data_IF_133708652750
#
_entry.id   IF_133708652750
#
_cell.length_a   1.000
_cell.length_b   1.000
_cell.length_c   1.000
_cell.angle_alpha   90.00
_cell.angle_beta   90.00
_cell.angle_gamma   90.00
#
_symmetry.space_group_name_H-M   'P 1'
#
loop_
_entity.id
_entity.type
_entity.pdbx_description
1 polymer ?
#
# COMPACT_ATOMS: atom_id res chain seq x y z
N UNK A 1 -7.75 17.77 -1.07
CA UNK A 1 -7.08 16.99 -2.32
C UNK A 1 -6.20 15.87 -1.46
N UNK A 2 -6.90 14.84 -2.28
CA UNK A 2 -5.46 13.63 -2.15
C UNK A 2 -4.04 13.72 -2.10
N UNK A 3 -3.15 13.28 -1.27
CA UNK A 3 -2.03 13.93 -1.19
C UNK A 3 -1.25 12.53 -2.28
N UNK A 4 -0.18 13.03 -2.52
CA UNK A 4 0.82 12.51 -3.38
C UNK A 4 1.24 11.17 -2.82
N UNK A 5 1.31 9.62 -3.53
CA UNK A 5 1.48 8.52 -2.67
C UNK A 5 2.73 8.26 -2.33
N UNK A 6 3.50 8.87 -2.91
CA UNK A 6 5.16 9.11 -2.57
C UNK A 6 5.29 9.56 -0.76
N UNK A 7 4.41 10.91 -0.82
CA UNK A 7 4.89 11.52 0.42
C UNK A 7 3.62 12.02 1.18
N UNK A 8 2.92 11.08 1.50
CA UNK A 8 1.61 11.22 2.60
C UNK A 8 2.19 10.61 3.71
N UNK A 9 3.13 9.75 3.76
CA UNK A 9 3.68 9.14 5.02
C UNK A 9 5.41 10.13 5.48
N UNK A 10 5.76 9.82 4.25
CA UNK A 10 7.36 10.62 4.16
C UNK A 10 7.40 11.87 3.48
N UNK A 11 8.10 12.98 3.31
CA UNK A 11 7.83 13.98 2.70
C UNK A 11 9.00 13.74 1.63
N UNK A 12 10.04 12.69 1.78
CA UNK A 12 11.29 13.04 1.13
C UNK A 12 10.75 11.44 -0.35
N UNK A 13 9.54 11.20 -0.05
CA UNK A 13 9.02 10.19 -0.94
C UNK A 13 9.08 8.44 -0.75
N UNK A 14 9.37 8.49 0.58
CA UNK A 14 9.52 7.24 1.48
C UNK A 14 10.75 6.55 0.95
N UNK A 15 11.37 5.69 1.61
CA UNK A 15 12.14 4.93 1.22
C UNK A 15 11.59 3.60 0.43
N UNK A 16 12.45 3.73 -0.77
CA UNK A 16 12.59 2.19 -1.37
C UNK A 16 13.19 1.17 -0.65
N UNK A 17 12.38 -0.15 -0.67
CA UNK A 17 12.95 -1.28 -0.45
C UNK A 17 13.05 -1.36 1.79
N UNK A 18 14.01 -0.85 2.09
CA UNK A 18 13.93 -0.92 3.74
C UNK A 18 13.22 -0.36 4.44
N UNK A 19 12.82 1.23 4.10
CA UNK A 19 12.45 2.63 5.18
C UNK A 19 11.41 1.77 5.78
N UNK A 20 11.12 0.77 5.67
CA UNK A 20 9.73 0.48 6.87
C UNK A 20 10.43 -0.58 7.76
N UNK A 21 11.28 -0.50 8.03
CA UNK A 21 12.08 -1.32 9.33
C UNK A 21 13.29 -0.49 9.64
N UNK A 22 13.77 0.22 8.81
CA UNK A 22 15.36 0.78 8.66
C UNK A 22 15.23 2.30 10.60
N UNK A 23 15.71 1.94 11.37
CA UNK A 23 15.46 2.77 12.34
C UNK A 23 16.39 4.08 12.12
N UNK A 24 17.42 4.12 11.06
CA UNK A 24 17.71 5.79 10.71
C UNK A 24 16.70 6.66 9.74
N UNK A 25 15.54 6.00 10.05
CA UNK A 25 14.48 6.43 8.97
C UNK A 25 12.80 6.37 10.20
N UNK A 26 13.18 5.96 11.05
CA UNK A 26 11.93 6.39 11.95
C UNK A 26 11.00 7.85 11.86
N UNK A 27 9.81 8.46 11.59
CA UNK A 27 9.44 9.53 11.81
C UNK A 27 9.73 9.94 13.07
N UNK A 28 9.29 9.19 14.06
CA UNK A 28 9.36 9.53 16.12
C UNK A 28 10.25 10.07 15.71
N UNK A 29 11.76 9.60 15.53
CA UNK A 29 13.13 10.14 15.34
C UNK A 29 13.46 11.16 14.48
N UNK A 30 12.30 11.57 13.79
CA UNK A 30 12.91 12.36 12.85
C UNK A 30 11.71 13.08 11.78
N UNK A 31 11.19 13.80 12.68
CA UNK A 31 10.16 14.36 12.17
C UNK A 31 10.13 15.48 11.88
N UNK A 32 11.13 15.84 10.98
CA UNK A 32 11.29 16.79 9.79
C UNK A 32 11.34 16.17 8.81
N UNK A 33 10.99 14.56 8.28
CA UNK A 33 10.45 13.88 7.38
C UNK A 33 9.46 13.75 7.32
N UNK A 34 8.52 13.93 8.29
CA UNK A 34 6.95 13.96 8.02
C UNK A 34 6.35 14.44 6.90
N UNK A 35 5.62 13.35 6.49
CA UNK A 35 4.81 13.63 5.03
C UNK A 35 3.44 14.26 5.42
N UNK A 36 2.24 14.56 4.95
CA UNK A 36 1.76 15.07 4.91
C UNK A 36 0.70 15.05 6.39
N UNK A 37 0.63 13.09 5.98
CA UNK A 37 -0.72 12.87 6.92
C UNK A 37 -0.21 12.76 8.29
N UNK A 38 1.30 12.53 8.61
CA UNK A 38 1.71 12.06 9.69
C UNK A 38 1.17 12.66 10.91
N UNK A 39 0.66 14.24 11.19
CA UNK A 39 0.31 14.90 12.23
C UNK A 39 -1.30 13.83 12.57
N UNK A 40 -1.98 13.55 12.08
CA UNK A 40 -2.95 13.03 12.54
C UNK A 40 -3.09 11.67 12.46
N UNK A 41 -1.46 10.66 12.29
CA UNK A 41 -1.62 9.42 12.61
C UNK A 41 -0.57 9.32 13.77
N UNK A 42 0.04 10.22 14.14
CA UNK A 42 1.36 10.09 15.22
C UNK A 42 0.39 10.17 16.56
N UNK A 43 -0.64 11.47 16.73
CA UNK A 43 -1.16 11.35 17.72
C UNK A 43 -2.59 10.09 18.23
N UNK A 44 -2.08 9.24 17.27
CA UNK A 44 -3.66 8.28 17.66
C UNK A 44 -2.69 7.13 17.63
N UNK A 45 -1.36 6.71 17.23
CA UNK A 45 -0.73 5.62 16.83
C UNK A 45 -1.41 4.25 16.20
N UNK A 46 -2.30 4.96 14.78
CA UNK A 46 -2.34 4.31 14.06
C UNK A 46 -1.81 3.53 13.06
N UNK A 47 0.00 4.40 13.28
CA UNK A 47 0.60 4.28 11.43
C UNK A 47 1.21 2.96 11.58
N UNK A 48 0.74 1.92 12.55
CA UNK A 48 1.06 0.24 12.75
C UNK A 48 0.05 -0.56 13.27
N UNK A 49 -0.33 -1.67 12.37
CA UNK A 49 -0.78 -2.80 12.29
C UNK A 49 0.14 -3.73 13.36
N UNK A 50 -0.90 -4.09 14.59
CA UNK A 50 -0.12 -4.93 15.44
C UNK A 50 0.38 -6.72 14.72
N UNK A 51 -0.37 -7.18 13.73
CA UNK A 51 -0.49 -8.47 12.94
C UNK A 51 0.31 -8.14 12.22
N UNK A 52 0.86 -7.03 11.16
CA UNK A 52 1.92 -6.53 10.44
C UNK A 52 3.68 -6.53 11.55
N UNK A 53 3.43 -6.09 12.88
CA UNK A 53 4.51 -6.02 13.32
C UNK A 53 4.85 -7.46 14.07
N UNK A 54 4.53 -8.02 14.32
CA UNK A 54 4.27 -9.63 14.14
C UNK A 54 4.90 -10.50 13.32
N UNK A 55 4.06 -10.56 12.44
CA UNK A 55 4.76 -11.09 11.30
C UNK A 55 5.71 -10.79 10.48
N UNK A 56 5.62 -9.62 10.35
CA UNK A 56 7.22 -8.78 9.28
C UNK A 56 8.30 -9.60 9.97
N UNK A 57 8.09 -10.19 11.55
CA UNK A 57 9.31 -10.10 12.29
C UNK A 57 9.75 -11.55 11.97
N UNK A 58 8.92 -12.23 11.56
CA UNK A 58 8.55 -13.54 11.51
C UNK A 58 9.41 -14.27 10.08
N UNK A 59 9.02 -13.37 9.17
CA UNK A 59 9.14 -13.12 7.38
C UNK A 59 10.16 -12.46 7.06
N UNK A 60 11.07 -11.42 7.46
CA UNK A 60 12.10 -10.79 7.35
C UNK A 60 11.41 -9.71 6.46
N UNK A 61 12.58 -9.20 5.83
CA UNK A 61 12.78 -8.33 4.49
C UNK A 61 13.84 -9.08 3.85
N UNK A 62 12.93 -9.03 2.05
CA UNK A 62 13.79 -10.02 1.32
C UNK A 62 14.68 -9.02 0.36
N UNK A 63 14.27 -7.14 0.46
CA UNK A 63 14.77 -6.22 -0.52
C UNK A 63 16.39 -5.95 0.84
N UNK A 64 17.00 -6.30 1.87
CA UNK A 64 17.64 -6.03 2.41
C UNK A 64 19.22 -6.29 1.69
N UNK A 65 19.00 -6.91 0.66
CA UNK A 65 20.39 -6.95 -0.11
C UNK A 65 21.37 -6.89 0.47
N UNK A 66 22.01 -7.91 1.58
CA UNK A 66 23.23 -7.93 2.47
C UNK A 66 23.03 -7.12 3.82
N UNK A 67 22.22 -6.04 3.61
CA UNK A 67 22.12 -4.65 4.75
C UNK A 67 22.04 -6.11 6.44
N UNK A 68 22.62 -5.72 7.12
CA UNK A 68 22.34 -6.01 8.73
C UNK A 68 21.12 -4.81 9.02
N UNK A 69 19.81 -4.58 8.40
CA UNK A 69 19.13 -3.69 9.33
C UNK A 69 17.64 -4.64 10.39
N UNK A 70 17.96 -4.54 11.54
CA UNK A 70 16.87 -4.97 12.23
C UNK A 70 15.51 -4.85 11.98
N UNK A 71 14.65 -6.51 11.74
CA UNK A 71 13.48 -5.95 11.73
C UNK A 71 12.52 -5.35 12.80
N UNK A 72 12.44 -4.35 12.89
CA UNK A 72 11.74 -3.29 13.64
C UNK A 72 10.65 -2.30 12.91
N UNK A 73 9.62 -2.79 12.23
CA UNK A 73 8.81 -2.03 11.61
C UNK A 73 7.73 -0.79 12.22
N UNK A 74 8.27 0.58 11.38
CA UNK A 74 7.81 1.47 11.59
C UNK A 74 6.63 2.00 11.01
N UNK A 75 5.88 1.12 9.88
CA UNK A 75 4.80 1.59 9.47
C UNK A 75 4.63 0.35 9.09
N UNK A 76 2.80 -0.24 8.04
CA UNK A 76 2.41 -0.78 7.96
C UNK A 76 1.72 -0.92 6.68
N UNK A 77 1.01 0.42 6.80
CA UNK A 77 -0.29 1.37 5.10
C UNK A 77 0.66 1.84 4.37
N UNK A 78 -0.01 1.44 3.25
CA UNK A 78 0.15 2.20 1.74
C UNK A 78 -0.85 2.91 1.01
N UNK A 79 -0.50 3.98 0.31
CA UNK A 79 -1.91 4.36 -0.38
C UNK A 79 -1.75 4.11 -1.95
N UNK A 80 -2.86 3.82 -1.83
CA UNK A 80 -3.52 3.71 -3.25
C UNK A 80 -2.75 4.59 -3.86
N UNK A 81 -2.34 4.46 -5.28
CA UNK A 81 -1.60 5.51 -5.80
C UNK A 81 -2.15 5.79 -7.06
N UNK A 82 -3.29 5.31 -7.38
CA UNK A 82 -4.03 5.83 -8.27
C UNK A 82 -4.55 7.51 -7.77
N UNK A 83 -5.24 7.60 -6.63
CA UNK A 83 -5.59 8.72 -6.72
C UNK A 83 -5.17 9.59 -6.45
N UNK A 84 -3.99 10.51 -6.53
CA UNK A 84 -3.38 11.59 -6.68
C UNK A 84 -2.96 11.64 -7.94
N UNK A 85 -3.43 10.55 -8.96
CA UNK A 85 -2.75 10.93 -10.54
C UNK A 85 -1.30 9.99 -10.43
N UNK A 86 -0.86 9.63 -9.77
CA UNK A 86 0.34 9.61 -9.92
C UNK A 86 0.82 8.11 -10.83
N UNK A 87 -0.01 7.29 -10.41
CA UNK A 87 0.26 5.82 -11.15
C UNK A 87 -0.29 6.15 -12.43
N UNK A 88 -0.39 6.77 -13.07
CA UNK A 88 -0.74 7.18 -14.66
C UNK A 88 0.58 6.29 -15.54
N UNK A 89 1.26 6.33 -15.34
CA UNK A 89 2.42 5.85 -16.10
C UNK A 89 2.55 4.16 -16.14
N UNK A 90 2.21 3.64 -14.86
CA UNK A 90 1.64 2.36 -14.21
C UNK A 90 0.67 1.91 -15.64
N UNK A 91 0.05 2.25 -16.14
CA UNK A 91 -0.93 1.96 -17.00
C UNK A 91 -0.92 2.16 -18.67
N UNK A 92 -1.15 1.66 -19.47
CA UNK A 92 -1.55 2.04 -21.24
C UNK A 92 -1.87 3.22 -20.92
N UNK A 93 -1.43 4.43 -22.11
CA UNK A 93 -1.93 5.49 -22.34
C UNK A 93 -2.93 5.96 -22.94
N UNK A 94 -4.08 4.96 -23.19
CA UNK A 94 -5.19 4.81 -23.10
C UNK A 94 -6.21 5.01 -22.17
N UNK A 95 -5.51 4.41 -20.71
CA UNK A 95 -6.06 4.84 -19.45
C UNK A 95 -5.93 5.80 -18.99
N UNK A 96 -4.88 6.97 -19.40
CA UNK A 96 -4.21 7.97 -18.31
C UNK A 96 -5.57 9.05 -18.13
N UNK A 97 -6.53 9.36 -18.91
CA UNK A 97 -7.14 10.41 -19.03
C UNK A 97 -8.59 10.24 -17.91
N UNK A 98 -8.88 9.07 -17.37
CA UNK A 98 -9.96 8.84 -16.22
C UNK A 98 -8.62 8.88 -14.79
N UNK A 99 -7.28 9.53 -14.81
CA UNK A 99 -6.53 9.17 -13.46
C UNK A 99 -5.77 10.03 -13.54
N UNK A 100 -5.18 10.77 -14.43
CA UNK A 100 -3.96 11.87 -14.24
C UNK A 100 -4.02 13.54 -13.48
N UNK A 101 -5.36 13.84 -13.81
CA UNK A 101 -5.68 14.58 -13.50
C UNK A 101 -6.60 14.53 -12.55
N UNK A 102 -6.97 13.44 -11.77
CA UNK A 102 -8.02 13.04 -10.59
C UNK A 102 -6.67 13.49 -8.94
N UNK A 103 -7.80 14.92 -8.06
CA UNK A 103 -6.83 14.96 -7.15
C UNK A 103 -7.98 14.95 -6.06
N UNK A 104 -9.31 14.91 -6.10
CA UNK A 104 -10.49 14.67 -5.31
C UNK A 104 -11.09 13.42 -5.17
N UNK A 105 -11.77 13.54 -4.04
CA UNK A 105 -12.82 12.07 -3.64
C UNK A 105 -14.13 12.19 -4.23
N UNK A 106 -14.44 13.67 -5.08
CA UNK A 106 -15.85 13.76 -5.94
C UNK A 106 -15.34 13.56 -7.64
N UNK A 107 -13.73 13.30 -8.02
CA UNK A 107 -13.82 12.91 -9.25
C UNK A 107 -13.40 10.81 -9.11
N UNK A 108 -13.67 10.48 -7.90
CA UNK A 108 -13.80 8.66 -7.76
C UNK A 108 -14.79 8.30 -8.32
N UNK A 109 -14.79 7.47 -9.49
CA UNK A 109 -15.77 6.94 -9.80
C UNK A 109 -16.24 5.83 -8.28
N UNK A 110 -17.84 5.72 -7.95
CA UNK A 110 -17.76 4.61 -6.81
C UNK A 110 -16.99 4.58 -5.66
N UNK A 111 -16.71 5.73 -4.63
CA UNK A 111 -15.99 5.83 -3.59
C UNK A 111 -15.91 4.49 -2.69
N UNK A 112 -16.88 3.93 -2.91
CA UNK A 112 -17.00 2.62 -2.45
C UNK A 112 -16.72 1.66 -2.18
N UNK A 113 -16.20 1.74 -3.42
CA UNK A 113 -15.04 0.38 -4.23
C UNK A 113 -13.80 0.65 -4.63
N UNK A 114 -13.24 1.94 -4.00
CA UNK A 114 -12.02 2.24 -4.30
C UNK A 114 -11.80 2.13 -3.46
N UNK A 115 -10.00 1.72 -2.22
CA UNK A 115 -9.33 1.60 -1.46
C UNK A 115 -8.81 3.17 -1.26
N UNK A 116 -8.14 3.80 -0.30
CA UNK A 116 -7.45 4.46 -0.14
C UNK A 116 -6.25 3.84 0.41
N UNK A 117 -6.52 3.18 1.56
CA UNK A 117 -5.18 2.60 2.75
C UNK A 117 -5.37 1.29 2.48
N UNK A 118 -4.40 0.50 2.71
CA UNK A 118 -4.53 -0.74 2.81
C UNK A 118 -2.97 -1.15 3.45
N UNK A 119 -2.83 -2.63 3.49
CA UNK A 119 -1.80 -3.31 3.84
C UNK A 119 -1.18 -3.80 3.09
N UNK A 120 0.56 -4.11 2.52
CA UNK A 120 1.35 -4.90 1.82
C UNK A 120 1.67 -6.07 2.96
N UNK A 121 2.42 -7.43 2.01
CA UNK A 121 3.11 -7.94 2.54
C UNK A 121 4.44 -8.01 2.87
N UNK A 122 5.26 -8.22 3.71
CA UNK A 122 6.81 -8.00 3.99
C UNK A 122 7.84 -8.93 2.96
N UNK A 123 6.84 -10.25 2.86
CA UNK A 123 7.78 -11.00 1.64
C UNK A 123 7.08 -11.26 0.88
N UNK A 124 7.94 -12.41 -0.01
CA UNK A 124 6.76 -12.27 -1.19
C UNK A 124 6.06 -13.17 -0.96
N UNK A 125 4.66 -13.02 -2.07
CA UNK A 125 3.80 -14.23 -2.33
C UNK A 125 4.29 -14.96 -3.89
N UNK A 126 4.43 -16.06 -3.83
CA UNK A 126 4.96 -16.82 -5.00
C UNK A 126 3.28 -16.68 -5.95
N UNK A 127 2.04 -16.66 -5.84
CA UNK A 127 1.31 -16.52 -6.99
C UNK A 127 1.00 -15.06 -7.24
N UNK A 128 0.83 -13.85 -6.54
CA UNK A 128 0.76 -12.92 -6.66
C UNK A 128 1.35 -11.83 -7.46
N UNK A 129 2.85 -12.26 -6.85
CA UNK A 129 4.15 -11.03 -7.41
C UNK A 129 5.19 -11.15 -6.17
N UNK A 130 6.20 -10.08 -6.94
CA UNK A 130 7.99 -10.07 -6.51
C UNK A 130 7.67 -8.60 -5.66
N UNK A 131 6.45 -7.95 -5.46
CA UNK A 131 6.84 -6.75 -4.18
C UNK A 131 6.32 -6.71 -3.09
N UNK A 132 7.44 -7.07 -2.14
CA UNK A 132 6.91 -6.23 -0.91
C UNK A 132 6.49 -5.26 -0.45
N UNK A 133 6.20 -4.72 0.28
CA UNK A 133 6.08 -2.93 1.43
C UNK A 133 7.33 -2.42 1.11
N UNK A 134 7.35 -1.79 0.22
CA UNK A 134 8.39 -0.88 0.41
C UNK A 134 8.91 0.60 -0.02
N UNK A 135 7.98 1.44 0.01
CA UNK A 135 7.57 2.57 -0.28
C UNK A 135 6.36 3.29 -0.04
N UNK A 136 5.52 2.80 0.61
CA UNK A 136 4.29 3.30 1.46
C UNK A 136 3.28 3.58 -0.08
N UNK A 137 3.85 2.68 -1.47
CA UNK A 137 2.84 3.43 -2.69
C UNK A 137 2.39 1.94 -2.48
N UNK A 138 0.85 1.55 -3.03
CA UNK A 138 0.13 0.49 -3.65
C UNK A 138 0.19 0.52 -4.81
N UNK A 139 0.78 0.06 -5.70
CA UNK A 139 0.51 0.19 -7.32
C UNK A 139 0.62 -1.23 -7.94
N UNK A 140 -0.56 -1.74 -7.35
CA UNK A 140 -1.69 -3.00 -8.66
C UNK A 140 -1.29 -2.42 -9.77
N UNK A 141 -1.34 -3.84 -10.64
CA UNK A 141 -1.67 -3.87 -12.21
C UNK A 141 -3.03 -5.16 -11.97
N UNK A 142 -3.85 -5.34 -13.37
CA UNK A 142 -4.50 -6.62 -13.54
C UNK A 142 -3.64 -7.86 -13.07
N UNK A 143 -2.15 -8.22 -13.58
CA UNK A 143 -1.64 -9.47 -13.63
C UNK A 143 -0.88 -9.73 -12.36
N UNK A 144 0.10 -10.67 -12.77
CA UNK A 144 0.63 -10.93 -11.03
C UNK A 144 2.33 -9.67 -11.18
N UNK A 145 2.88 -9.77 -10.12
CA UNK A 145 4.27 -9.13 -10.20
C UNK A 145 4.16 -7.79 -10.28
N UNK A 146 3.55 -7.00 -9.47
CA UNK A 146 3.41 -5.88 -9.09
C UNK A 146 2.84 -5.85 -7.65
N UNK A 147 2.69 -4.30 -6.90
CA UNK A 147 2.44 -4.92 -5.17
C UNK A 147 0.51 -5.33 -5.07
N UNK A 148 0.67 -5.70 -4.48
CA UNK A 148 -0.71 -6.64 -3.84
C UNK A 148 -1.21 -6.42 -2.37
N UNK A 149 -2.27 -6.55 -2.44
CA UNK A 149 -2.83 -6.32 -0.91
C UNK A 149 -1.91 -7.50 0.53
N UNK A 150 -1.69 -7.14 1.24
CA UNK A 150 -1.29 -8.00 2.61
C UNK A 150 -2.39 -9.53 2.32
N UNK A 151 -1.88 -10.60 3.03
CA UNK A 151 -2.60 -12.07 3.15
C UNK A 151 -2.24 -12.43 4.53
N UNK A 152 -1.72 -11.56 5.31
CA UNK A 152 -1.85 -12.27 6.94
C UNK A 152 -2.77 -12.26 7.69
N UNK A 153 -4.05 -11.19 7.63
CA UNK A 153 -4.87 -11.51 8.48
C UNK A 153 -5.44 -12.53 8.10
N UNK A 154 -5.87 -13.63 8.98
CA UNK A 154 -6.94 -14.86 9.00
C UNK A 154 -6.54 -15.77 8.05
N UNK A 155 -5.19 -15.79 8.61
CA UNK A 155 -4.51 -17.01 7.44
C UNK A 155 -4.77 -17.96 7.31
N UNK A 156 -5.67 -18.74 6.59
CA UNK A 156 -6.39 -20.28 6.65
C UNK A 156 -4.97 -21.39 7.37
N UNK A 157 -5.15 -21.92 8.31
CA UNK A 157 -4.40 -22.81 8.90
C UNK A 157 -3.16 -22.05 8.92
N UNK A 158 -2.49 -21.29 9.34
CA UNK A 158 -1.69 -20.42 9.47
C UNK A 158 -1.23 -19.86 8.38
N UNK A 159 -1.40 -20.07 6.72
CA UNK A 159 -0.68 -20.20 5.35
C UNK A 159 -0.96 -18.54 5.48
N UNK A 160 0.10 -17.83 5.59
CA UNK A 160 0.57 -16.43 5.63
C UNK A 160 0.05 -15.72 3.99
N UNK A 161 0.11 -16.47 3.03
CA UNK A 161 -0.07 -16.51 1.89
C UNK A 161 -1.49 -15.96 1.69
N UNK A 162 -2.26 -16.85 2.13
CA UNK A 162 -3.68 -16.99 1.96
C UNK A 162 -4.83 -16.24 2.45
N UNK A 163 -4.14 -15.14 3.77
CA UNK A 163 -5.58 -14.51 4.74
C UNK A 163 -5.69 -13.27 3.73
N UNK A 164 -5.89 -12.52 4.54
CA UNK A 164 -6.50 -10.75 3.97
C UNK A 164 -5.91 -9.98 4.68
N UNK A 165 -6.12 -8.83 3.67
CA UNK A 165 -5.91 -7.41 4.53
C UNK A 165 -7.08 -6.33 4.66
N UNK A 166 -6.63 -5.32 5.54
CA UNK A 166 -7.92 -4.63 5.98
C UNK A 166 -7.33 -3.26 5.06
N UNK A 167 -8.88 -2.57 4.39
CA UNK A 167 -8.69 -1.64 3.55
C UNK A 167 -9.44 -0.38 4.42
N UNK A 168 -9.21 0.76 4.17
CA UNK A 168 -9.95 1.89 4.13
C UNK A 168 -10.23 2.54 2.62
N UNK A 169 -11.42 2.62 2.59
CA UNK A 169 -12.28 3.14 1.30
C UNK A 169 -12.54 4.36 1.38
N UNK A 170 -12.57 5.01 -0.17
CA UNK A 170 -12.83 6.70 0.10
C UNK A 170 -13.61 7.28 0.09
N UNK A 171 -14.98 6.42 0.52
CA UNK A 171 -16.10 6.80 1.70
C UNK A 171 -15.51 6.55 2.89
N UNK A 172 -14.74 6.37 3.66
CA UNK A 172 -14.14 6.04 4.94
C UNK A 172 -14.61 5.08 5.27
N UNK A 173 -15.80 4.00 4.78
CA UNK A 173 -15.58 2.72 5.13
C UNK A 173 -14.52 1.53 5.38
N UNK A 174 -14.47 0.45 6.45
CA UNK A 174 -13.18 0.18 6.30
C UNK A 174 -13.81 -1.52 6.24
N UNK A 175 -13.15 -2.26 5.41
CA UNK A 175 -13.60 -3.72 5.12
C UNK A 175 -12.08 -4.36 5.26
N UNK A 176 -12.41 -5.75 5.34
CA UNK A 176 -11.41 -6.75 5.06
C UNK A 176 -11.36 -7.45 3.38
N UNK A 177 -9.72 -7.45 2.45
CA UNK A 177 -10.13 -7.78 1.34
C UNK A 177 -9.44 -8.77 1.23
N UNK A 178 -9.05 -9.29 -0.10
CA UNK A 178 -8.47 -10.12 -0.72
C UNK A 178 -7.36 -9.55 -1.35
N UNK A 179 -6.11 -9.91 -1.64
CA UNK A 179 -5.20 -10.59 -2.72
C UNK A 179 -5.92 -10.86 -4.20
N UNK A 180 -6.86 -12.08 -3.52
CA UNK A 180 -7.43 -12.99 -4.65
C UNK A 180 -8.69 -12.98 -5.41
N UNK A 181 -8.76 -13.28 -6.15
CA UNK A 181 -8.40 -13.34 -7.07
C UNK A 181 -7.02 -13.05 -7.66
N UNK A 182 -5.99 -12.94 -8.09
CA UNK A 182 -4.91 -12.72 -8.77
C UNK A 182 -5.68 -11.21 -9.85
N UNK A 183 -4.86 -9.97 -9.27
CA UNK A 183 -5.63 -8.82 -9.90
C UNK A 183 -6.60 -8.13 -9.23
N UNK A 184 -6.89 -8.80 -8.15
CA UNK A 184 -8.41 -7.72 -7.36
C UNK A 184 -7.87 -6.94 -6.22
N UNK A 185 -6.38 -6.74 -6.29
CA UNK A 185 -5.75 -5.36 -5.48
C UNK A 185 -6.20 -4.24 -6.75
N UNK A 186 -6.05 -4.56 -7.93
CA UNK A 186 -6.19 -3.67 -9.03
C UNK A 186 -7.42 -3.39 -9.21
N UNK A 187 -7.98 -3.88 -9.20
CA UNK A 187 -9.83 -3.73 -8.92
C UNK A 187 -9.89 -3.01 -8.04
N UNK A 188 -9.83 -2.76 -6.99
CA UNK A 188 -10.15 -1.88 -6.03
C UNK A 188 -8.99 -0.98 -5.57
N UNK A 189 -8.32 -0.73 -6.62
CA UNK A 189 -7.23 0.37 -6.72
C UNK A 189 -8.18 1.39 -7.39
N UNK A 190 -8.57 0.71 -8.63
CA UNK A 190 -9.58 1.82 -9.75
C UNK A 190 -9.98 2.34 -10.09
N UNK A 191 -9.94 4.00 -9.73
CA UNK A 191 -10.72 5.03 -9.29
C UNK A 191 -11.57 5.72 -10.43
N UNK A 192 -11.08 5.12 -12.19
CA UNK A 192 -11.72 5.71 -13.38
C UNK A 192 -13.42 4.68 -13.27
N UNK A 193 -13.96 3.98 -12.82
CA UNK A 193 -15.22 3.32 -12.98
C UNK A 193 -14.55 2.38 -13.99
N UNK A 194 -15.88 1.73 -14.45
CA UNK A 194 -15.98 0.61 -15.25
C UNK A 194 -15.86 1.03 -16.89
N UNK A 195 -15.76 0.46 -17.64
CA UNK A 195 -14.52 -0.90 -17.54
C UNK A 195 -13.35 -0.78 -16.73
N UNK A 196 -12.93 -1.72 -16.03
CA UNK A 196 -11.90 -1.77 -15.13
C UNK A 196 -10.89 -2.08 -16.05
N UNK A 197 -9.64 -1.67 -16.39
CA UNK A 197 -8.13 -1.62 -17.29
C UNK A 197 -7.83 -2.69 -16.86
N UNK A 198 -7.80 -4.02 -18.68
CA UNK A 198 -7.27 -5.41 -18.35
C UNK A 198 -6.19 -5.58 -19.16
N UNK A 199 -5.09 -5.63 -18.91
CA UNK A 199 -3.69 -5.11 -19.72
C UNK A 199 -2.40 -6.23 -19.39
#
# INVERSE_FOLDING_TARGET
SFPYSFSWLYDDGGFVGCGWHDATKNIIDNPDRAGQLWPYLEQKDIHMCPEFYVVARMMGCPGCDGRAIPIEPQYSYSMNSYLNGDAWGAVPQRFHTGIKDLKTESQVKNPARVFFFSEENSWLVPELGNAPINDNNLRATPGTGNDHFATYHKAPSGDLNKGFANAVFVDSHVERVSAYPVGNTFVLSWPGGAPIPNF
#
